data_IF_598992618942
#
_entry.id   IF_598992618942
#
_cell.length_a   1.000
_cell.length_b   1.000
_cell.length_c   1.000
_cell.angle_alpha   90.00
_cell.angle_beta   90.00
_cell.angle_gamma   90.00
#
_symmetry.space_group_name_H-M   'P 1'
#
loop_
_entity.id
_entity.type
_entity.pdbx_description
1 polymer ?
#
# COMPACT_ATOMS: atom_id res chain seq x y z
N UNK A 1 30.56 11.63 31.28
CA UNK A 1 30.29 11.24 30.25
C UNK A 1 29.14 9.90 30.67
N UNK A 2 27.88 10.33 29.72
CA UNK A 2 26.52 9.14 29.82
C UNK A 2 26.74 8.57 28.57
N UNK A 3 27.49 7.54 27.76
CA UNK A 3 27.40 6.88 27.19
C UNK A 3 26.18 6.21 26.58
N UNK A 4 24.88 6.68 26.04
CA UNK A 4 23.64 6.28 25.90
C UNK A 4 24.42 4.77 25.00
N UNK A 5 23.47 3.47 25.47
CA UNK A 5 23.77 2.83 24.53
C UNK A 5 23.07 2.91 23.33
N UNK A 6 23.93 2.87 22.14
CA UNK A 6 23.67 2.88 21.10
C UNK A 6 22.99 1.60 20.58
N UNK A 7 21.45 1.88 20.33
CA UNK A 7 21.06 0.35 19.82
C UNK A 7 20.86 0.48 18.43
N UNK A 8 21.56 -0.31 17.59
CA UNK A 8 21.97 -0.82 16.35
C UNK A 8 21.03 -1.67 16.07
N UNK A 9 20.21 -1.72 15.21
CA UNK A 9 19.28 -2.61 14.36
C UNK A 9 20.16 -3.18 12.85
N UNK A 10 20.41 -3.80 12.55
CA UNK A 10 21.18 -4.42 11.50
C UNK A 10 20.19 -5.38 11.10
N UNK A 11 19.35 -4.80 9.84
CA UNK A 11 18.63 -5.93 9.22
C UNK A 11 19.37 -6.44 8.13
N UNK A 12 20.12 -7.71 8.28
CA UNK A 12 20.33 -8.40 6.47
C UNK A 12 19.78 -8.58 5.57
N UNK A 13 20.76 -8.69 4.53
CA UNK A 13 19.62 -9.06 3.30
C UNK A 13 19.04 -10.81 3.47
N UNK A 14 19.58 -11.80 4.40
CA UNK A 14 19.29 -12.81 4.50
C UNK A 14 17.41 -12.58 5.25
N UNK A 15 17.82 -11.70 6.36
CA UNK A 15 16.41 -11.16 7.41
C UNK A 15 15.38 -10.40 6.43
N UNK A 16 15.71 -9.87 5.46
CA UNK A 16 14.67 -9.12 4.64
C UNK A 16 14.05 -10.48 3.59
N UNK A 17 14.81 -11.06 2.79
CA UNK A 17 14.35 -12.34 1.99
C UNK A 17 13.02 -13.47 2.59
N UNK A 18 13.58 -13.50 4.33
CA UNK A 18 13.46 -14.14 4.96
C UNK A 18 11.47 -13.51 5.06
N UNK A 19 11.90 -12.21 5.76
CA UNK A 19 10.58 -11.78 5.62
C UNK A 19 9.52 -11.71 4.57
N UNK A 20 10.53 -11.56 3.40
CA UNK A 20 9.18 -11.53 1.93
C UNK A 20 8.58 -12.58 1.81
N UNK A 21 9.18 -13.57 1.91
CA UNK A 21 9.01 -14.93 1.70
C UNK A 21 8.23 -15.30 2.60
N UNK A 22 7.76 -14.90 3.96
CA UNK A 22 6.88 -15.32 5.02
C UNK A 22 5.19 -14.04 4.48
N UNK A 23 5.83 -12.90 4.12
CA UNK A 23 5.32 -11.58 3.36
C UNK A 23 4.29 -13.12 2.46
N UNK A 24 4.68 -13.42 1.36
CA UNK A 24 4.36 -13.96 0.20
C UNK A 24 3.64 -15.03 0.40
N UNK A 25 3.86 -16.02 1.78
CA UNK A 25 3.38 -17.07 2.15
C UNK A 25 1.72 -16.60 2.60
N UNK A 26 1.66 -15.55 3.72
CA UNK A 26 0.56 -15.37 4.03
C UNK A 26 -0.16 -14.49 2.81
N UNK A 27 0.09 -13.69 1.77
CA UNK A 27 -0.71 -13.39 0.86
C UNK A 27 -1.48 -14.54 -0.06
N UNK A 28 -0.28 -15.72 -0.58
CA UNK A 28 -0.89 -16.92 -1.10
C UNK A 28 -1.82 -17.71 -0.41
N UNK A 29 -1.72 -17.67 1.15
CA UNK A 29 -2.66 -18.43 2.06
C UNK A 29 -4.01 -17.47 1.84
N UNK A 30 -4.02 -16.04 2.22
CA UNK A 30 -5.61 -15.30 2.06
C UNK A 30 -6.34 -15.79 0.57
N UNK A 31 -5.12 -15.53 -0.40
CA UNK A 31 -5.81 -15.98 -1.56
C UNK A 31 -6.63 -17.23 -1.61
N UNK A 32 -5.66 -18.45 -0.69
CA UNK A 32 -6.42 -19.64 -0.85
C UNK A 32 -7.85 -19.90 -0.32
N UNK A 33 -7.77 -19.07 0.78
CA UNK A 33 -8.83 -19.16 1.89
C UNK A 33 -10.14 -18.52 1.18
N UNK A 34 -9.59 -17.46 0.69
CA UNK A 34 -10.89 -16.36 -0.52
C UNK A 34 -11.35 -17.70 -1.40
N UNK A 35 -10.27 -18.05 -2.24
CA UNK A 35 -11.35 -18.84 -2.86
C UNK A 35 -12.05 -20.14 -2.45
N UNK A 36 -10.91 -20.66 -1.62
CA UNK A 36 -12.14 -21.91 -0.92
C UNK A 36 -12.91 -21.50 -0.17
N UNK A 37 -13.35 -20.39 0.13
CA UNK A 37 -14.52 -19.90 1.15
C UNK A 37 -16.09 -19.63 -0.34
N UNK A 38 -15.31 -18.69 -0.93
CA UNK A 38 -16.04 -17.97 -2.01
C UNK A 38 -16.63 -18.48 -3.41
N UNK A 39 -15.42 -19.62 -3.76
CA UNK A 39 -15.49 -20.12 -5.19
C UNK A 39 -15.81 -21.78 -5.31
N UNK A 40 -14.68 -22.30 -4.30
CA UNK A 40 -14.90 -23.89 -3.97
C UNK A 40 -15.94 -24.50 -3.34
N UNK A 41 -16.32 -23.91 -2.13
CA UNK A 41 -17.19 -24.65 -1.75
C UNK A 41 -18.62 -23.39 -1.07
N UNK A 42 -18.77 -22.09 -1.81
CA UNK A 42 -19.77 -21.34 -1.37
C UNK A 42 -20.94 -21.75 -0.89
N UNK A 43 -21.54 -22.83 -0.64
CA UNK A 43 -22.82 -23.42 -0.38
C UNK A 43 -22.58 -23.95 1.35
N UNK A 44 -21.25 -24.28 1.42
CA UNK A 44 -20.59 -24.43 2.83
C UNK A 44 -21.03 -23.73 3.82
N UNK A 45 -21.11 -23.76 4.89
CA UNK A 45 -21.70 -22.41 6.09
C UNK A 45 -20.38 -22.12 6.83
N UNK A 46 -19.66 -21.12 6.33
CA UNK A 46 -18.42 -20.63 7.11
C UNK A 46 -19.00 -19.79 8.12
N UNK A 47 -19.84 -19.27 8.29
CA UNK A 47 -20.61 -18.14 8.97
C UNK A 47 -19.70 -17.51 9.04
N UNK A 48 -19.66 -16.50 10.25
CA UNK A 48 -18.59 -15.74 10.45
C UNK A 48 -17.23 -15.25 9.87
N UNK A 49 -16.77 -16.72 9.75
CA UNK A 49 -15.25 -16.69 9.00
C UNK A 49 -15.15 -16.19 7.47
N UNK A 50 -16.26 -16.50 6.92
CA UNK A 50 -16.41 -15.45 5.25
C UNK A 50 -15.78 -13.93 5.58
N UNK A 51 -16.40 -13.60 6.57
CA UNK A 51 -15.97 -11.92 6.69
C UNK A 51 -14.56 -11.60 6.45
N UNK A 52 -13.85 -12.47 7.99
CA UNK A 52 -12.94 -12.73 8.00
C UNK A 52 -11.98 -12.59 6.68
N UNK A 53 -12.45 -13.36 5.87
CA UNK A 53 -11.08 -13.75 4.75
C UNK A 53 -11.85 -12.90 3.24
N UNK A 54 -12.78 -12.52 3.75
CA UNK A 54 -13.14 -11.72 2.56
C UNK A 54 -12.47 -10.46 1.76
N UNK A 55 -11.81 -10.00 0.70
CA UNK A 55 -11.25 -9.02 0.41
C UNK A 55 -12.09 -7.73 -0.56
N UNK A 56 -13.41 -8.28 -0.19
CA UNK A 56 -14.28 -7.37 -1.04
C UNK A 56 -15.50 -6.57 0.60
N UNK A 57 -15.48 -7.37 1.45
CA UNK A 57 -16.08 -6.81 2.71
C UNK A 57 -14.92 -5.32 3.28
N UNK A 58 -15.70 -4.52 3.70
CA UNK A 58 -15.45 -3.64 4.44
C UNK A 58 -14.72 -3.60 5.66
N UNK A 59 -13.53 -2.91 5.84
CA UNK A 59 -12.43 -2.72 7.02
C UNK A 59 -12.26 -3.85 7.46
N UNK A 60 -12.83 -4.67 8.22
CA UNK A 60 -12.99 -5.63 9.01
C UNK A 60 -12.12 -7.36 8.71
N UNK A 61 -12.02 -7.06 7.57
CA UNK A 61 -11.20 -8.76 6.85
C UNK A 61 -9.79 -8.19 7.59
N UNK A 62 -9.31 -9.83 7.82
CA UNK A 62 -7.85 -10.02 7.46
C UNK A 62 -6.60 -9.63 6.70
N UNK A 63 -7.11 -9.50 5.47
CA UNK A 63 -6.60 -9.27 4.19
C UNK A 63 -6.38 -7.80 4.46
N UNK A 64 -7.37 -6.76 4.69
CA UNK A 64 -7.20 -5.52 4.60
C UNK A 64 -6.19 -5.05 5.98
N UNK A 65 -6.49 -5.55 6.95
CA UNK A 65 -5.40 -5.56 8.21
C UNK A 65 -4.09 -5.89 7.68
N UNK A 66 -3.61 -6.72 6.59
CA UNK A 66 -2.55 -7.41 6.54
C UNK A 66 -2.16 -6.70 5.32
N UNK A 67 -2.65 -5.72 4.64
CA UNK A 67 -2.61 -4.66 3.71
C UNK A 67 -1.86 -3.30 4.55
N UNK A 68 -2.39 -3.34 5.38
CA UNK A 68 -2.44 -1.69 6.44
C UNK A 68 -0.80 -1.88 6.76
N UNK A 69 -0.65 -2.97 7.53
CA UNK A 69 0.76 -3.63 8.06
C UNK A 69 1.69 -3.80 6.94
N UNK A 70 1.25 -3.91 5.72
CA UNK A 70 1.87 -4.16 4.65
C UNK A 70 2.58 -2.80 3.82
N UNK A 71 1.61 -1.74 4.14
CA UNK A 71 2.04 -0.23 3.58
C UNK A 71 3.15 0.48 4.84
N UNK A 72 2.86 0.20 5.86
CA UNK A 72 3.81 0.52 7.26
C UNK A 72 5.10 -0.05 7.22
N UNK A 73 5.19 -1.24 7.18
CA UNK A 73 6.30 -2.12 6.51
C UNK A 73 7.31 -1.21 5.21
N UNK A 74 6.47 -0.45 4.33
CA UNK A 74 7.12 0.52 3.20
C UNK A 74 7.26 1.81 3.74
N UNK A 75 6.54 2.25 4.51
CA UNK A 75 6.40 3.81 4.85
C UNK A 75 7.76 3.55 6.36
N UNK A 76 7.47 3.45 7.19
CA UNK A 76 8.76 3.27 8.19
C UNK A 76 9.95 3.16 8.14
N UNK A 77 10.41 1.77 6.91
CA UNK A 77 11.89 2.12 7.09
C UNK A 77 11.97 2.97 5.77
N UNK A 78 11.25 3.41 4.72
CA UNK A 78 11.42 4.57 4.06
C UNK A 78 11.65 5.85 4.71
N UNK A 79 10.98 6.38 5.60
CA UNK A 79 10.69 7.45 6.59
C UNK A 79 12.41 7.64 7.48
N UNK A 80 12.96 6.27 7.85
CA UNK A 80 14.07 6.53 8.76
C UNK A 80 15.12 6.15 7.51
N UNK A 81 15.37 6.27 6.26
CA UNK A 81 16.10 6.19 5.31
C UNK A 81 16.13 7.81 5.13
N UNK A 82 14.70 8.25 4.80
CA UNK A 82 15.14 10.25 4.40
C UNK A 82 15.59 10.92 5.42
N UNK A 83 15.13 10.07 6.51
CA UNK A 83 15.94 10.83 7.73
C UNK A 83 17.83 10.60 7.88
N UNK A 84 18.16 9.77 7.89
CA UNK A 84 19.27 9.55 7.56
C UNK A 84 19.96 10.48 6.51
N UNK A 85 20.80 11.23 6.92
CA UNK A 85 21.86 12.07 6.00
C UNK A 85 22.63 11.35 5.39
N UNK A 86 22.92 10.42 5.07
CA UNK A 86 23.65 9.68 4.40
C UNK A 86 23.07 8.89 3.14
N UNK A 87 21.84 9.27 2.58
CA UNK A 87 21.42 8.87 1.01
C UNK A 87 22.03 9.68 0.05
N UNK A 88 23.16 9.79 -0.04
CA UNK A 88 24.03 10.65 -0.79
C UNK A 88 23.78 10.46 -2.11
N UNK A 89 23.13 9.46 -2.56
CA UNK A 89 23.09 9.48 -4.26
C UNK A 89 21.57 10.13 -4.23
N UNK A 90 21.08 10.65 -3.44
CA UNK A 90 19.43 11.10 -4.75
C UNK A 90 19.71 13.04 -4.39
N UNK A 91 19.72 13.57 -4.94
CA UNK A 91 19.24 14.95 -5.30
C UNK A 91 18.68 15.96 -4.54
N UNK A 92 17.30 14.91 -4.38
CA UNK A 92 16.02 15.91 -3.41
C UNK A 92 15.64 14.37 -2.54
N UNK A 93 15.23 14.39 -1.53
CA UNK A 93 14.11 13.11 -0.33
C UNK A 93 12.68 13.45 -0.80
N UNK A 94 12.63 14.15 -1.45
CA UNK A 94 11.19 14.50 -1.76
C UNK A 94 10.05 13.25 -2.27
N UNK A 95 10.54 12.23 -3.13
CA UNK A 95 10.35 11.09 -3.58
C UNK A 95 10.07 10.11 -2.51
N UNK A 96 11.49 10.09 -0.94
CA UNK A 96 11.54 9.38 -0.15
C UNK A 96 10.13 9.95 0.54
N UNK A 97 9.97 10.67 0.80
CA UNK A 97 8.91 11.27 2.24
C UNK A 97 7.38 11.40 1.21
N UNK A 98 7.48 11.30 -0.25
CA UNK A 98 6.10 10.88 -0.72
C UNK A 98 5.75 9.08 -0.77
N UNK A 99 7.10 8.62 -1.19
CA UNK A 99 6.77 7.09 -0.75
C UNK A 99 6.08 6.70 0.87
N UNK A 100 6.51 7.87 1.71
CA UNK A 100 6.07 7.55 3.27
C UNK A 100 4.86 8.26 3.16
N UNK A 101 4.55 9.48 2.51
CA UNK A 101 3.12 10.25 2.69
C UNK A 101 2.21 8.94 2.05
N UNK A 102 2.39 8.14 1.12
CA UNK A 102 1.68 7.29 0.34
C UNK A 102 1.01 6.28 1.57
N UNK A 103 2.29 5.89 1.79
CA UNK A 103 2.23 4.57 2.26
C UNK A 103 1.41 4.89 3.81
N UNK A 104 1.63 5.88 4.11
CA UNK A 104 0.76 5.62 5.42
C UNK A 104 -0.83 5.96 5.02
N UNK A 105 -1.21 6.79 3.90
CA UNK A 105 -2.40 7.07 3.69
C UNK A 105 -2.47 5.98 3.27
N UNK A 106 -2.68 5.01 2.67
CA UNK A 106 -2.55 3.78 2.38
C UNK A 106 -3.20 2.85 3.54
N UNK A 107 -2.11 2.74 4.33
CA UNK A 107 -2.39 1.95 5.50
C UNK A 107 -3.53 1.94 6.74
N UNK A 108 -4.14 3.93 6.45
CA UNK A 108 -4.94 4.32 6.99
C UNK A 108 -5.89 4.26 6.41
N UNK A 109 -6.03 4.30 4.89
CA UNK A 109 -7.39 3.76 4.01
C UNK A 109 -8.10 2.48 4.36
N UNK A 110 -6.87 1.56 4.53
CA UNK A 110 -7.41 -0.09 4.49
C UNK A 110 -7.78 -0.24 5.90
N UNK A 111 -6.67 0.28 7.12
CA UNK A 111 -7.50 0.38 8.22
C UNK A 111 -9.07 1.37 8.57
N UNK A 112 -8.81 2.16 8.24
CA UNK A 112 -10.79 2.76 8.58
C UNK A 112 -11.51 3.31 7.15
N UNK A 113 -11.37 2.21 6.02
CA UNK A 113 -12.20 2.64 4.92
C UNK A 113 -12.05 3.98 4.48
N UNK A 114 -11.39 5.13 4.27
CA UNK A 114 -11.34 6.27 3.56
C UNK A 114 -12.15 6.26 2.15
N UNK A 115 -11.55 5.64 1.44
CA UNK A 115 -12.22 5.18 0.13
C UNK A 115 -13.62 4.96 0.07
N UNK A 116 -14.10 4.04 0.67
CA UNK A 116 -15.62 3.87 1.00
C UNK A 116 -16.37 5.26 1.68
N UNK A 117 -15.69 5.70 2.65
CA UNK A 117 -16.22 6.81 2.87
C UNK A 117 -16.61 8.23 1.90
N UNK A 118 -15.37 8.42 1.13
CA UNK A 118 -15.20 8.73 0.13
C UNK A 118 -16.91 8.90 -1.15
N UNK A 119 -16.73 7.16 -0.86
CA UNK A 119 -17.89 6.89 -2.25
C UNK A 119 -19.50 7.57 -1.44
N UNK A 120 -19.44 6.78 -0.21
CA UNK A 120 -20.88 7.57 0.46
C UNK A 120 -21.12 9.16 0.24
N UNK A 121 -19.97 9.65 0.84
CA UNK A 121 -19.92 11.11 0.65
C UNK A 121 -20.06 11.66 -0.93
N UNK A 122 -20.04 11.17 -1.97
CA UNK A 122 -19.97 11.70 -3.38
C UNK A 122 -21.26 11.35 -3.46
N UNK A 123 -22.14 10.20 -3.31
CA UNK A 123 -23.49 9.64 -3.36
C UNK A 123 -24.46 10.72 -2.46
N UNK A 124 -23.76 10.95 -1.47
CA UNK A 124 -25.38 11.85 -0.32
C UNK A 124 -24.37 13.22 -0.92
N UNK A 125 -23.97 13.64 -1.67
CA UNK A 125 -23.73 15.13 -1.85
C UNK A 125 -24.18 15.19 -3.30
N UNK A 126 -24.96 14.14 -4.03
CA UNK A 126 -24.87 13.97 -5.50
C UNK A 126 -23.92 15.11 -6.72
N UNK A 127 -22.49 14.02 -6.08
CA UNK A 127 -21.36 14.82 -6.72
C UNK A 127 -21.42 14.39 -8.10
N UNK A 128 -22.12 14.42 -9.11
CA UNK A 128 -22.34 14.03 -10.60
C UNK A 128 -21.27 13.90 -11.51
N UNK A 129 -20.19 14.74 -10.57
CA UNK A 129 -18.71 14.80 -11.63
C UNK A 129 -18.25 13.47 -11.27
N UNK A 130 -18.28 13.27 -9.77
CA UNK A 130 -17.43 12.28 -9.42
C UNK A 130 -18.51 10.77 -9.75
N UNK A 131 -19.58 10.65 -9.29
CA UNK A 131 -20.18 10.05 -10.09
C UNK A 131 -20.01 9.12 -11.65
N UNK A 132 -19.82 10.37 -12.81
CA UNK A 132 -19.58 9.63 -13.68
C UNK A 132 -18.37 9.45 -14.07
N UNK A 133 -17.28 9.91 -13.37
CA UNK A 133 -15.93 9.22 -13.31
C UNK A 133 -15.72 7.92 -13.09
N UNK A 134 -16.94 7.58 -12.04
CA UNK A 134 -16.51 6.01 -11.53
C UNK A 134 -16.57 5.12 -12.50
N UNK A 135 -15.12 4.42 -12.65
CA UNK A 135 -15.11 3.64 -13.67
C UNK A 135 -15.75 1.94 -13.39
N UNK A 136 -16.92 1.82 -14.38
CA UNK A 136 -16.94 0.41 -13.92
C UNK A 136 -17.59 0.21 -12.82
N UNK A 137 -18.49 1.27 -12.03
CA UNK A 137 -18.99 1.12 -10.91
C UNK A 137 -18.31 0.97 -9.47
N UNK A 138 -17.11 0.79 -9.26
CA UNK A 138 -16.35 1.04 -8.37
C UNK A 138 -16.17 2.42 -8.33
N UNK A 139 -16.63 2.92 -7.14
CA UNK A 139 -16.68 4.03 -6.35
C UNK A 139 -16.00 5.44 -6.68
N UNK A 140 -16.47 6.58 -6.25
CA UNK A 140 -16.25 7.77 -6.56
C UNK A 140 -14.75 8.21 -6.02
N UNK A 141 -14.09 6.90 -5.24
CA UNK A 141 -12.85 7.20 -4.77
C UNK A 141 -11.66 7.11 -5.70
N UNK A 142 -11.65 6.61 -6.71
CA UNK A 142 -10.68 5.77 -8.15
C UNK A 142 -10.38 7.54 -8.35
N UNK A 143 -11.25 7.85 -8.52
CA UNK A 143 -11.21 9.59 -9.33
C UNK A 143 -10.77 10.32 -8.13
N UNK A 144 -10.58 10.97 -6.90
CA UNK A 144 -10.15 11.02 -6.21
C UNK A 144 -8.67 11.11 -5.80
N UNK A 145 -8.32 9.53 -5.96
CA UNK A 145 -7.04 8.73 -5.49
C UNK A 145 -6.24 8.89 -7.31
N UNK A 146 -6.84 9.07 -8.31
CA UNK A 146 -6.03 9.43 -9.65
C UNK A 146 -5.56 11.01 -9.70
N UNK A 147 -6.67 12.09 -8.98
CA UNK A 147 -6.58 12.88 -9.09
C UNK A 147 -5.12 13.66 -7.86
N UNK A 148 -5.08 12.84 -6.85
CA UNK A 148 -3.80 12.87 -5.91
C UNK A 148 -2.91 12.26 -6.12
N UNK A 149 -2.84 11.08 -6.80
CA UNK A 149 -2.03 10.66 -7.40
C UNK A 149 -1.12 11.60 -8.57
N UNK A 150 -2.03 12.19 -9.30
CA UNK A 150 -1.51 12.83 -10.34
C UNK A 150 -0.73 14.30 -9.58
N UNK A 151 -1.44 14.97 -8.58
CA UNK A 151 -0.74 15.89 -8.11
C UNK A 151 0.29 15.15 -7.29
N UNK A 152 0.67 14.61 -7.12
CA UNK A 152 1.55 14.10 -5.98
C UNK A 152 2.88 14.11 -7.40
N UNK A 153 2.74 13.28 -8.68
CA UNK A 153 3.62 13.11 -9.76
C UNK A 153 4.09 13.98 -10.20
N UNK A 154 2.84 15.42 -9.93
CA UNK A 154 3.60 16.55 -10.86
C UNK A 154 4.74 17.14 -9.50
N UNK A 155 4.43 16.57 -8.54
CA UNK A 155 5.16 17.42 -7.61
C UNK A 155 6.68 16.74 -7.34
N UNK A 156 6.35 15.39 -7.79
CA UNK A 156 8.29 14.61 -7.81
C UNK A 156 8.67 14.79 -8.82
N UNK A 157 8.38 14.99 -10.19
CA UNK A 157 8.59 14.70 -11.69
C UNK A 157 9.87 15.26 -11.74
N UNK A 158 10.34 16.12 -11.19
CA UNK A 158 11.89 16.49 -11.53
C UNK A 158 12.83 16.01 -11.09
N UNK A 159 12.30 15.17 -9.54
CA UNK A 159 13.57 13.90 -9.26
C UNK A 159 13.42 12.61 -9.76
N UNK A 160 12.20 12.11 -10.08
CA UNK A 160 11.98 11.09 -10.96
C UNK A 160 13.00 10.53 -11.52
N UNK A 161 14.15 11.23 -12.18
CA UNK A 161 15.34 10.33 -12.56
C UNK A 161 16.47 10.69 -12.10
N UNK A 162 17.07 11.35 -11.00
CA UNK A 162 17.83 11.26 -10.31
C UNK A 162 17.46 9.93 -9.34
N UNK A 163 16.44 9.68 -8.86
CA UNK A 163 15.56 8.38 -8.10
C UNK A 163 15.88 7.32 -8.74
N UNK A 164 15.61 7.19 -10.06
CA UNK A 164 15.64 6.10 -11.00
C UNK A 164 17.10 5.69 -11.45
N UNK A 165 17.54 6.72 -11.26
CA UNK A 165 19.73 6.44 -11.80
C UNK A 165 19.83 5.99 -10.45
N UNK A 166 19.68 6.27 -9.10
CA UNK A 166 20.03 5.66 -8.12
C UNK A 166 19.73 4.10 -7.63
N UNK A 167 18.29 3.86 -7.88
CA UNK A 167 17.69 2.67 -7.62
C UNK A 167 16.81 2.62 -8.75
N UNK A 168 17.57 2.19 -9.66
CA UNK A 168 17.75 1.09 -10.65
C UNK A 168 16.66 -0.24 -11.19
N UNK A 169 17.34 -0.92 -10.22
CA UNK A 169 17.06 -2.48 -10.02
C UNK A 169 16.09 -2.71 -9.09
N UNK A 170 15.72 -1.75 -7.98
CA UNK A 170 14.78 -1.92 -6.87
C UNK A 170 13.45 -1.26 -7.84
N UNK A 171 13.89 0.13 -8.63
CA UNK A 171 12.85 0.11 -9.31
C UNK A 171 11.93 -0.03 -10.64
N UNK A 172 12.89 -1.15 -11.18
CA UNK A 172 12.35 -2.47 -12.18
C UNK A 172 11.28 -3.13 -11.30
N UNK A 173 11.91 -3.53 -10.06
CA UNK A 173 10.96 -4.62 -9.06
C UNK A 173 9.49 -4.02 -9.02
N UNK A 174 9.40 -2.65 -8.50
CA UNK A 174 8.57 -1.91 -8.47
C UNK A 174 7.42 -1.90 -9.39
N UNK A 175 7.77 -1.26 -10.59
CA UNK A 175 6.96 -1.40 -11.81
C UNK A 175 6.45 -2.78 -12.33
N UNK A 176 6.90 -3.78 -12.18
CA UNK A 176 6.81 -5.12 -12.41
C UNK A 176 6.33 -5.38 -11.29
N UNK A 177 5.77 -5.41 -10.29
CA UNK A 177 5.16 -6.09 -9.45
C UNK A 177 3.84 -5.19 -9.78
N UNK A 178 3.72 -3.55 -9.82
CA UNK A 178 2.26 -2.65 -10.09
C UNK A 178 1.86 -2.86 -11.49
N UNK A 179 2.86 -3.41 -12.48
CA UNK A 179 1.90 -4.06 -13.87
C UNK A 179 1.39 -5.65 -13.47
N UNK A 180 1.98 -6.14 -12.41
CA UNK A 180 0.97 -7.53 -11.91
C UNK A 180 -0.05 -7.52 -10.94
N UNK A 181 -0.10 -6.33 -10.08
CA UNK A 181 -0.95 -6.19 -9.76
C UNK A 181 -2.05 -5.25 -10.28
N UNK A 182 -1.95 -4.46 -11.94
CA UNK A 182 -3.06 -3.96 -12.69
C UNK A 182 -3.60 -4.97 -13.48
N UNK A 183 -3.09 -6.02 -13.73
CA UNK A 183 -3.81 -6.98 -14.28
C UNK A 183 -5.02 -7.65 -13.60
#
# INVERSE_FOLDING_TARGET
MNTQPKFNIYLTQEDLRKLLRFLIYLEVFFVFMYLLAFIIAPDFPWGPINNFFDFDEDDWSIPSWFASIQYLFIGIPTFISAMQSSVGKLKSKKILYSIVAISMFLALDEAVGIHEQITVAAEKLDIQLLQSLSFGGHGAWISVYALLGMILILFVYRDLPSFWAAYKKEGAYILTGGVLLGM
#
